data_IF_388309580273
#
_entry.id   IF_388309580273
#
_cell.length_a   1.000
_cell.length_b   1.000
_cell.length_c   1.000
_cell.angle_alpha   90.00
_cell.angle_beta   90.00
_cell.angle_gamma   90.00
#
_symmetry.space_group_name_H-M   'P 1'
#
loop_
_entity.id
_entity.type
_entity.pdbx_description
1 polymer ?
#
# COMPACT_ATOMS: atom_id res chain seq x y z
N UNK A 1 7.68 -22.44 20.80
CA UNK A 1 6.44 -21.93 20.12
C UNK A 1 5.22 -21.38 20.61
N UNK A 2 5.49 -21.32 21.80
CA UNK A 2 4.39 -20.34 22.21
C UNK A 2 4.32 -19.02 22.04
N UNK A 3 5.75 -18.68 22.10
CA UNK A 3 6.04 -16.99 21.60
C UNK A 3 5.54 -17.26 19.98
N UNK A 4 6.02 -17.69 19.19
CA UNK A 4 6.14 -17.42 18.06
C UNK A 4 4.32 -17.03 17.48
N UNK A 5 4.14 -18.36 17.39
CA UNK A 5 2.47 -17.47 16.67
C UNK A 5 1.66 -16.60 17.56
N UNK A 6 2.43 -16.36 18.72
CA UNK A 6 1.11 -14.92 19.51
C UNK A 6 2.40 -13.88 18.90
N UNK A 7 3.36 -13.77 18.27
CA UNK A 7 3.99 -12.41 18.13
C UNK A 7 3.05 -12.68 16.55
N UNK A 8 3.10 -13.52 15.59
CA UNK A 8 2.32 -13.73 14.01
C UNK A 8 1.14 -12.88 14.44
N UNK A 9 0.19 -13.76 15.40
CA UNK A 9 -1.47 -13.16 15.83
C UNK A 9 -1.28 -11.75 15.82
N UNK A 10 -0.21 -11.08 16.76
CA UNK A 10 -0.11 -9.65 16.82
C UNK A 10 0.18 -8.74 15.48
N UNK A 11 1.39 -9.43 15.22
CA UNK A 11 1.99 -8.33 13.86
C UNK A 11 0.71 -8.72 13.07
N UNK A 12 0.22 -9.94 12.71
CA UNK A 12 -0.96 -9.61 11.41
C UNK A 12 -2.54 -9.05 11.66
N UNK A 13 -2.79 -8.76 13.01
CA UNK A 13 -3.69 -7.75 13.73
C UNK A 13 -3.11 -6.43 13.42
N UNK A 14 -1.86 -6.24 14.11
CA UNK A 14 -1.39 -4.89 13.32
C UNK A 14 -1.35 -4.44 12.25
N UNK A 15 -1.38 -4.88 11.12
CA UNK A 15 -0.87 -4.97 9.72
C UNK A 15 -2.45 -4.77 9.08
N UNK A 16 -3.32 -5.79 9.18
CA UNK A 16 -4.93 -5.01 9.02
C UNK A 16 -5.64 -3.88 9.59
N UNK A 17 -4.64 -3.60 10.67
CA UNK A 17 -5.06 -2.07 11.62
C UNK A 17 -4.95 -1.33 10.28
N UNK A 18 -3.27 -1.15 10.21
CA UNK A 18 -2.87 -0.41 9.00
C UNK A 18 -3.36 -0.48 7.86
N UNK A 19 -3.42 -1.74 6.96
CA UNK A 19 -4.30 -1.21 6.13
C UNK A 19 -5.56 -1.16 5.90
N UNK A 20 -6.30 -1.63 6.75
CA UNK A 20 -7.78 -0.77 7.00
C UNK A 20 -7.61 0.77 7.13
N UNK A 21 -6.95 1.87 7.75
CA UNK A 21 -6.33 2.66 8.32
C UNK A 21 -5.62 3.45 7.25
N UNK A 22 -5.23 2.54 6.34
CA UNK A 22 -4.23 3.16 4.81
C UNK A 22 -4.65 4.29 4.09
N UNK A 23 -5.96 4.53 3.99
CA UNK A 23 -6.85 5.70 3.55
C UNK A 23 -6.34 6.90 4.35
N UNK A 24 -6.33 6.98 5.70
CA UNK A 24 -6.09 8.25 6.49
C UNK A 24 -4.77 8.27 7.62
N UNK A 25 -5.09 7.41 8.78
CA UNK A 25 -3.79 7.59 9.70
C UNK A 25 -2.41 6.91 9.34
N UNK A 26 -2.54 6.41 8.03
CA UNK A 26 -1.54 5.65 7.43
C UNK A 26 -1.44 5.80 6.04
N UNK A 27 -1.86 6.56 5.79
CA UNK A 27 -2.23 7.34 3.84
C UNK A 27 -0.44 7.78 3.33
N UNK A 28 -0.01 8.31 4.61
CA UNK A 28 1.29 8.62 4.15
C UNK A 28 2.67 7.30 3.83
N UNK A 29 2.12 6.39 4.48
CA UNK A 29 2.79 5.09 4.45
C UNK A 29 2.85 4.54 2.54
N UNK A 30 1.65 4.31 2.78
CA UNK A 30 1.52 3.66 1.35
C UNK A 30 1.23 4.98 0.04
N UNK A 31 0.94 6.37 0.16
CA UNK A 31 1.49 7.06 -0.25
C UNK A 31 2.90 7.43 -1.12
N UNK A 32 3.44 7.29 0.23
CA UNK A 32 5.45 7.25 -0.64
C UNK A 32 5.74 5.85 -0.47
N UNK A 33 5.33 4.78 -0.28
CA UNK A 33 5.72 3.48 -1.22
C UNK A 33 5.13 3.41 -2.97
N UNK A 34 4.01 4.16 -2.49
CA UNK A 34 3.32 4.01 -4.51
C UNK A 34 4.19 4.82 -5.01
N UNK A 35 4.48 6.33 -4.76
CA UNK A 35 5.45 6.98 -5.51
C UNK A 35 6.60 6.67 -5.58
N UNK A 36 7.15 5.77 -4.35
CA UNK A 36 8.94 5.39 -5.06
C UNK A 36 8.48 4.27 -5.99
N UNK A 37 7.45 3.12 -5.93
CA UNK A 37 7.28 2.39 -6.53
C UNK A 37 7.28 3.23 -8.72
N UNK A 38 6.11 4.21 -8.06
CA UNK A 38 5.67 4.54 -9.82
C UNK A 38 7.18 5.34 -10.27
N UNK A 39 8.15 5.58 -9.85
CA UNK A 39 9.48 6.53 -9.97
C UNK A 39 10.69 4.96 -10.17
N UNK A 40 10.55 4.09 -9.56
CA UNK A 40 11.16 2.70 -10.06
C UNK A 40 11.23 2.35 -11.42
N UNK A 41 9.37 2.08 -11.29
CA UNK A 41 9.13 2.20 -12.91
C UNK A 41 9.07 3.01 -13.92
N UNK A 42 9.94 3.85 -13.90
CA UNK A 42 10.06 5.35 -14.56
C UNK A 42 8.69 5.88 -14.85
N UNK A 43 7.37 6.07 -14.30
CA UNK A 43 6.84 6.56 -14.25
C UNK A 43 6.65 8.17 -13.16
N UNK A 44 8.04 8.86 -13.20
CA UNK A 44 8.16 10.12 -12.69
C UNK A 44 7.48 11.67 -12.78
N UNK A 45 6.99 11.62 -12.05
CA UNK A 45 5.91 13.02 -11.98
C UNK A 45 6.35 13.98 -12.80
N UNK A 46 7.72 14.55 -13.01
CA UNK A 46 8.34 15.17 -14.09
C UNK A 46 8.14 14.99 -16.06
N UNK A 47 8.19 13.33 -15.64
CA UNK A 47 7.88 13.09 -17.14
C UNK A 47 6.62 12.58 -17.56
N UNK A 48 5.39 13.05 -16.68
CA UNK A 48 3.81 13.14 -16.92
C UNK A 48 3.75 14.39 -17.24
N UNK A 49 4.18 15.45 -16.96
CA UNK A 49 4.43 17.07 -16.85
C UNK A 49 5.20 17.10 -18.42
N UNK A 50 5.54 15.83 -19.22
CA UNK A 50 6.35 16.63 -20.26
C UNK A 50 6.31 15.28 -21.11
N UNK A 51 5.17 14.08 -21.06
CA UNK A 51 4.33 13.68 -21.69
C UNK A 51 3.43 14.17 -23.58
N UNK A 52 3.89 14.00 -24.30
CA UNK A 52 3.43 14.31 -25.88
C UNK A 52 2.49 15.34 -25.78
N UNK A 53 3.11 16.41 -26.56
CA UNK A 53 2.30 17.64 -27.37
C UNK A 53 0.87 17.31 -27.71
N UNK A 54 0.53 16.21 -28.40
CA UNK A 54 -0.63 15.05 -29.02
C UNK A 54 -2.18 15.46 -27.80
N UNK A 55 -1.71 14.90 -26.29
CA UNK A 55 -2.49 15.09 -25.50
C UNK A 55 -3.01 16.27 -24.84
N UNK A 56 -1.90 17.08 -24.42
CA UNK A 56 -1.37 18.52 -24.16
C UNK A 56 -2.87 19.37 -25.40
N UNK A 57 -2.78 18.91 -26.67
CA UNK A 57 -3.53 19.85 -27.92
C UNK A 57 -5.12 19.22 -27.53
N UNK A 58 -5.26 18.03 -27.30
CA UNK A 58 -6.71 17.70 -27.04
C UNK A 58 -7.68 18.30 -25.97
N UNK A 59 -6.67 18.35 -24.93
CA UNK A 59 -6.96 18.90 -23.10
C UNK A 59 -7.09 19.95 -23.06
N UNK A 60 -5.97 21.09 -23.81
CA UNK A 60 -6.05 22.30 -23.09
C UNK A 60 -6.16 22.88 -24.66
N UNK A 61 -6.74 22.96 -25.37
CA UNK A 61 -7.66 23.52 -26.31
C UNK A 61 -8.26 24.34 -25.96
N UNK A 62 -9.38 24.31 -25.13
CA UNK A 62 -9.93 25.27 -24.29
C UNK A 62 -9.56 26.64 -23.97
N UNK A 63 -8.48 25.80 -22.94
CA UNK A 63 -7.47 26.74 -22.28
C UNK A 63 -6.37 27.64 -22.83
N UNK A 64 -6.03 26.79 -24.39
CA UNK A 64 -5.23 27.75 -25.25
C UNK A 64 -5.97 28.80 -25.99
N UNK A 65 -7.43 28.80 -25.78
CA UNK A 65 -8.35 29.64 -26.20
C UNK A 65 -8.79 30.57 -25.55
N UNK A 66 -9.19 30.52 -24.32
CA UNK A 66 -8.52 31.26 -22.99
C UNK A 66 -7.70 32.16 -23.08
N UNK A 67 -6.22 31.87 -23.12
CA UNK A 67 -5.03 32.44 -23.22
C UNK A 67 -4.58 33.30 -24.26
N UNK A 68 -5.11 33.05 -25.61
CA UNK A 68 -5.18 33.88 -26.44
C UNK A 68 -6.54 34.88 -26.70
N UNK A 69 -7.95 34.33 -25.83
CA UNK A 69 -8.63 35.71 -25.30
C UNK A 69 -7.98 36.64 -24.95
N UNK A 70 -7.21 36.11 -23.34
CA UNK A 70 -6.69 36.56 -22.38
C UNK A 70 -5.58 37.77 -23.09
N UNK A 71 -4.76 37.40 -23.72
CA UNK A 71 -3.77 37.92 -24.67
C UNK A 71 -4.31 39.09 -26.03
N UNK A 72 -5.67 38.51 -26.36
CA UNK A 72 -6.33 39.62 -27.53
C UNK A 72 -6.80 40.58 -26.33
N UNK A 73 -7.23 40.39 -25.19
CA UNK A 73 -7.89 41.28 -23.92
C UNK A 73 -6.63 42.35 -23.81
N UNK A 74 -5.50 41.72 -23.45
CA UNK A 74 -4.44 42.23 -22.65
C UNK A 74 -3.84 43.41 -24.09
N UNK A 75 -4.11 43.58 -24.84
CA UNK A 75 -3.55 44.49 -26.33
C UNK A 75 -4.67 45.31 -26.09
N UNK A 76 -5.26 45.38 -25.23
CA UNK A 76 -6.60 46.35 -24.76
C UNK A 76 -6.08 46.95 -23.34
N UNK A 77 -5.20 46.61 -22.64
CA UNK A 77 -5.11 46.79 -21.06
C UNK A 77 -3.25 46.06 -20.71
N UNK A 78 -2.67 47.18 -19.70
CA UNK A 78 -1.18 47.38 -19.86
C UNK A 78 -0.90 45.74 -18.87
N UNK A 79 -1.90 45.09 -18.36
CA UNK A 79 -1.48 43.80 -17.64
C UNK A 79 -1.30 42.67 -19.40
N UNK A 80 0.10 42.56 -19.36
CA UNK A 80 0.32 41.66 -20.75
C UNK A 80 0.56 39.96 -19.60
N UNK A 81 -0.25 38.91 -19.99
CA UNK A 81 -0.18 37.91 -18.94
C UNK A 81 0.85 36.66 -19.16
N UNK A 82 1.14 36.49 -18.05
CA UNK A 82 2.39 35.53 -17.97
C UNK A 82 2.58 34.66 -18.52
N UNK A 83 3.42 33.42 -19.37
CA UNK A 83 3.26 32.49 -19.70
C UNK A 83 3.73 31.64 -18.82
N UNK A 84 4.28 31.93 -17.89
CA UNK A 84 4.28 30.88 -16.30
C UNK A 84 3.23 30.72 -15.18
N UNK A 85 2.49 31.52 -15.47
CA UNK A 85 1.53 31.46 -14.95
C UNK A 85 0.21 30.51 -15.50
N UNK A 86 0.52 30.32 -17.04
CA UNK A 86 -0.37 29.30 -17.80
C UNK A 86 0.49 27.89 -17.84
N UNK A 87 1.43 27.65 -17.40
CA UNK A 87 2.39 26.56 -17.39
C UNK A 87 2.17 25.63 -15.88
N UNK A 88 2.25 26.48 -15.28
CA UNK A 88 1.75 26.14 -13.64
C UNK A 88 0.24 25.50 -13.56
N UNK A 89 -0.80 26.42 -14.23
CA UNK A 89 -1.34 25.71 -14.18
C UNK A 89 -2.28 24.83 -15.07
N UNK A 90 -1.40 24.48 -15.96
CA UNK A 90 -0.87 23.04 -17.09
C UNK A 90 -0.24 22.15 -16.43
N UNK A 91 0.48 22.38 -15.49
CA UNK A 91 0.97 21.53 -14.76
C UNK A 91 0.43 20.66 -13.74
N UNK A 92 -0.52 21.80 -12.77
CA UNK A 92 -1.46 21.18 -11.91
C UNK A 92 -3.20 20.36 -12.26
N UNK A 93 -2.87 21.00 -13.74
CA UNK A 93 -4.45 20.19 -14.10
C UNK A 93 -3.53 18.78 -14.71
N UNK A 94 -2.90 18.65 -15.01
CA UNK A 94 -2.35 17.16 -15.61
C UNK A 94 -1.58 16.50 -14.98
N UNK A 95 -1.42 17.27 -13.43
CA UNK A 95 -0.62 15.95 -12.33
C UNK A 95 -1.81 15.68 -11.19
N UNK A 96 -3.35 16.27 -11.65
CA UNK A 96 -4.27 16.15 -10.49
C UNK A 96 -5.11 15.13 -11.46
N UNK A 97 -5.10 14.91 -12.89
CA UNK A 97 -5.73 14.14 -13.90
C UNK A 97 -5.74 13.14 -13.99
N UNK A 98 -3.74 12.87 -14.07
CA UNK A 98 -3.50 11.28 -14.69
C UNK A 98 -1.78 10.95 -13.67
N UNK A 99 -1.68 11.32 -12.80
CA UNK A 99 -1.10 11.34 -11.86
C UNK A 99 -1.15 11.20 -10.80
N UNK A 100 -2.30 11.98 -10.24
CA UNK A 100 -2.44 11.25 -9.02
C UNK A 100 -3.02 9.75 -8.89
N UNK A 101 -4.29 10.00 -9.78
CA UNK A 101 -5.58 8.70 -10.00
C UNK A 101 -4.33 7.64 -10.20
N UNK A 102 -3.21 7.92 -10.95
CA UNK A 102 -2.31 6.50 -10.93
C UNK A 102 -1.91 5.77 -9.68
N UNK A 103 -1.50 6.79 -8.81
CA UNK A 103 -1.10 7.09 -7.44
C UNK A 103 -2.19 6.30 -6.79
N UNK A 104 -3.26 6.73 -6.27
CA UNK A 104 -4.07 6.05 -5.69
C UNK A 104 -4.80 4.89 -6.33
N UNK A 105 -4.18 4.81 -7.47
CA UNK A 105 -4.50 2.81 -7.65
C UNK A 105 -3.50 1.83 -7.12
N UNK A 106 -2.28 2.45 -7.18
CA UNK A 106 -1.24 1.90 -6.93
C UNK A 106 -1.11 1.72 -5.44
N UNK A 107 -2.01 2.57 -4.66
CA UNK A 107 -1.97 3.00 -2.99
C UNK A 107 -2.82 1.63 -3.00
N UNK A 108 -4.08 1.62 -3.67
CA UNK A 108 -5.48 0.88 -2.91
C UNK A 108 -4.66 -0.72 -3.42
N UNK A 109 -3.47 -0.71 -4.61
CA UNK A 109 -3.73 -2.31 -5.12
C UNK A 109 -2.06 -2.58 -3.79
N UNK A 110 -1.29 -1.67 -3.02
CA UNK A 110 -0.62 -1.63 -1.78
C UNK A 110 -1.68 -1.99 -0.70
N UNK A 111 -2.48 -1.51 -0.66
CA UNK A 111 -3.43 -1.70 0.84
C UNK A 111 -4.34 -2.96 0.73
N UNK A 112 -4.77 -3.97 -0.47
CA UNK A 112 -4.93 -4.92 -0.72
C UNK A 112 -3.99 -6.04 -0.60
N UNK A 113 -3.23 -5.82 -1.26
CA UNK A 113 -2.00 -7.10 -1.22
C UNK A 113 -1.75 -6.94 0.29
N UNK A 114 -1.50 -5.58 1.15
CA UNK A 114 -1.13 -5.80 2.71
C UNK A 114 -1.81 -6.75 3.39
N UNK A 115 -3.39 -6.25 3.26
CA UNK A 115 -4.05 -7.07 3.55
C UNK A 115 -4.38 -8.12 3.27
N UNK A 116 -4.22 -8.95 2.11
CA UNK A 116 -3.94 -10.10 1.55
C UNK A 116 -2.78 -10.98 2.30
N UNK A 117 -2.01 -10.01 2.98
CA UNK A 117 -0.13 -10.52 3.60
C UNK A 117 -0.91 -10.77 4.87
N UNK A 118 -1.78 -9.79 5.18
CA UNK A 118 -1.62 -10.09 6.64
C UNK A 118 -3.04 -11.27 7.15
N UNK A 119 -3.64 -11.66 6.24
CA UNK A 119 -4.59 -13.04 7.01
C UNK A 119 -3.36 -13.99 6.24
N UNK A 120 -2.56 -13.98 5.84
CA UNK A 120 -1.39 -14.84 5.43
C UNK A 120 -0.76 -14.93 6.77
N UNK A 121 -0.30 -14.17 7.09
CA UNK A 121 0.37 -13.93 8.34
C UNK A 121 -0.23 -14.94 9.78
N UNK A 122 -1.63 -14.65 9.80
CA UNK A 122 -2.60 -15.01 10.73
C UNK A 122 -2.89 -16.46 10.37
N UNK A 123 -3.18 -17.20 9.37
CA UNK A 123 -2.83 -18.38 8.79
C UNK A 123 -1.72 -19.10 9.55
N UNK A 124 -0.79 -18.27 8.93
CA UNK A 124 0.81 -19.20 9.82
C UNK A 124 0.70 -19.18 10.74
N UNK A 125 0.25 -18.01 11.75
CA UNK A 125 -0.05 -18.81 13.14
C UNK A 125 -0.65 -19.96 13.90
N UNK A 126 -1.94 -20.15 12.90
CA UNK A 126 -2.45 -20.95 13.39
C UNK A 126 -2.03 -22.16 13.09
N UNK A 127 -1.39 -22.39 11.71
CA UNK A 127 -0.30 -24.00 11.69
C UNK A 127 0.69 -23.96 12.64
N UNK A 128 1.01 -22.68 13.04
CA UNK A 128 2.29 -23.39 14.41
C UNK A 128 1.63 -23.29 15.58
N UNK A 129 0.94 -22.90 16.00
CA UNK A 129 0.01 -22.79 17.15
C UNK A 129 -0.42 -24.36 17.05
N UNK A 130 -1.12 -25.06 16.20
CA UNK A 130 -1.71 -26.26 16.13
C UNK A 130 0.03 -27.10 16.38
N UNK A 131 0.60 -26.79 15.50
CA UNK A 131 2.02 -27.87 15.62
C UNK A 131 2.95 -27.52 17.04
N UNK A 132 2.31 -26.78 17.41
CA UNK A 132 3.17 -26.35 19.22
C UNK A 132 2.39 -27.30 19.92
N UNK A 133 0.95 -27.46 19.92
CA UNK A 133 -0.10 -28.31 20.61
C UNK A 133 0.09 -30.05 20.28
N UNK A 134 0.44 -30.13 19.04
CA UNK A 134 0.56 -31.68 18.80
C UNK A 134 2.11 -32.02 19.58
N UNK A 135 2.50 -30.99 19.35
CA UNK A 135 3.97 -31.60 20.26
C UNK A 135 4.00 -31.54 21.72
N UNK A 136 3.05 -30.82 22.09
CA UNK A 136 2.53 -30.86 23.64
C UNK A 136 1.70 -32.21 23.94
N UNK A 137 1.14 -32.06 22.98
CA UNK A 137 0.14 -33.74 23.44
C UNK A 137 1.20 -34.99 23.27
N UNK A 138 2.10 -34.97 22.22
CA UNK A 138 3.04 -36.34 21.87
C UNK A 138 3.69 -36.23 23.29
N UNK A 139 4.54 -34.68 23.91
CA UNK A 139 4.85 -35.24 25.00
C UNK A 139 4.30 -35.50 25.85
N UNK A 140 3.17 -35.42 26.48
CA UNK A 140 2.11 -35.80 26.94
C UNK A 140 1.99 -36.95 27.70
N UNK A 141 1.93 -37.53 26.13
CA UNK A 141 1.52 -38.93 25.92
C UNK A 141 2.38 -39.93 26.28
N UNK A 142 3.43 -39.80 26.01
CA UNK A 142 4.97 -40.38 26.58
C UNK A 142 5.52 -40.39 27.89
N UNK A 143 5.07 -39.11 28.42
CA UNK A 143 5.62 -39.40 29.72
C UNK A 143 4.04 -39.59 30.71
N UNK A 144 3.13 -39.98 30.20
CA UNK A 144 1.74 -40.99 30.65
C UNK A 144 2.35 -42.67 30.22
N UNK A 145 2.44 -43.00 29.01
CA UNK A 145 2.62 -44.49 28.90
C UNK A 145 4.14 -44.98 30.20
N UNK A 146 5.04 -43.90 30.20
CA UNK A 146 6.49 -44.32 31.12
C UNK A 146 5.62 -44.46 32.40
N UNK A 147 4.41 -43.75 32.59
CA UNK A 147 4.55 -43.45 34.41
C UNK A 147 3.43 -44.61 34.43
N UNK A 148 2.77 -45.40 33.41
CA UNK A 148 1.63 -46.66 33.36
C UNK A 148 2.93 -47.48 33.50
N UNK A 149 4.29 -47.18 32.83
CA UNK A 149 4.92 -48.69 32.64
C UNK A 149 5.37 -48.84 34.22
N UNK A 150 5.78 -48.06 34.75
CA UNK A 150 6.47 -47.68 35.79
C UNK A 150 5.57 -48.43 37.32
N UNK A 151 4.17 -47.75 37.30
CA UNK A 151 2.93 -48.94 38.26
C UNK A 151 3.28 -50.37 37.29
N UNK A 152 2.89 -50.62 36.52
CA UNK A 152 2.69 -51.89 35.97
C UNK A 152 4.03 -52.87 36.54
N UNK A 153 5.16 -52.48 36.56
CA UNK A 153 6.46 -52.82 36.95
C UNK A 153 6.40 -53.05 38.83
N UNK A 154 5.99 -51.61 39.65
CA UNK A 154 5.70 -51.92 40.71
C UNK A 154 4.88 -53.01 41.66
N UNK A 155 3.95 -53.33 40.50
CA UNK A 155 2.78 -53.96 40.74
C UNK A 155 3.52 -55.58 40.56
N UNK A 156 4.14 -55.76 39.68
CA UNK A 156 4.91 -57.29 39.73
C UNK A 156 5.98 -57.77 40.52
N UNK A 157 6.03 -56.85 41.47
CA UNK A 157 7.17 -56.59 42.52
C UNK A 157 6.86 -57.08 43.58
#
# INVERSE_FOLDING_TARGET
MDSVYKALYIFGVALIIISIFGGSLFAFLFESLSKNSLEIAGVREEYVTVADNKIDEIIFIEKRFEYRFEQLKSFFSDNKPDERDYQKEKNFIIRNTFYNPIVDIVELFYRLTSFGFAIMVILFGVVFHLLGKLFLYRDKINALELKVYEIEKSSLM
#
